data_IF_609376039756
#
_entry.id   IF_609376039756
#
_cell.length_a   1.000
_cell.length_b   1.000
_cell.length_c   1.000
_cell.angle_alpha   90.00
_cell.angle_beta   90.00
_cell.angle_gamma   90.00
#
_symmetry.space_group_name_H-M   'P 1'
#
loop_
_entity.id
_entity.type
_entity.pdbx_description
1 polymer ?
#
# COMPACT_ATOMS: atom_id res chain seq x y z
N UNK A 1 -39.06 2.60 -17.21
CA UNK A 1 -38.26 1.09 -18.25
C UNK A 1 -36.67 0.41 -17.32
N UNK A 2 -37.55 -0.52 -17.39
CA UNK A 2 -36.18 -1.73 -16.76
C UNK A 2 -35.54 -1.98 -17.65
N UNK A 3 -34.50 -2.21 -17.76
CA UNK A 3 -33.21 -2.97 -18.42
C UNK A 3 -33.24 -4.51 -18.03
N UNK A 4 -33.74 -5.44 -19.16
CA UNK A 4 -33.19 -6.72 -18.35
C UNK A 4 -32.16 -6.97 -19.33
N UNK A 5 -30.95 -8.12 -18.78
CA UNK A 5 -30.00 -8.50 -19.21
C UNK A 5 -30.01 -9.86 -19.53
N UNK A 6 -29.36 -9.92 -20.82
CA UNK A 6 -29.67 -11.72 -21.29
C UNK A 6 -28.68 -12.18 -20.75
N UNK A 7 -28.69 -13.69 -20.25
CA UNK A 7 -28.18 -14.63 -20.11
C UNK A 7 -26.40 -14.91 -20.98
N UNK A 8 -26.84 -14.59 -21.85
CA UNK A 8 -25.23 -14.73 -22.96
C UNK A 8 -24.44 -12.97 -22.76
N UNK A 9 -25.38 -11.89 -22.77
CA UNK A 9 -24.43 -10.56 -22.02
C UNK A 9 -24.16 -10.77 -20.85
N UNK A 10 -24.91 -11.39 -19.69
CA UNK A 10 -24.39 -11.90 -18.16
C UNK A 10 -23.07 -12.32 -18.45
N UNK A 11 -22.75 -13.50 -18.98
CA UNK A 11 -21.53 -13.93 -19.67
C UNK A 11 -20.66 -13.76 -20.32
N UNK A 12 -20.68 -12.88 -20.90
CA UNK A 12 -19.53 -11.63 -21.89
C UNK A 12 -19.26 -10.56 -20.88
N UNK A 13 -19.98 -9.88 -19.87
CA UNK A 13 -19.28 -9.37 -18.59
C UNK A 13 -18.79 -10.00 -17.67
N UNK A 14 -19.23 -11.29 -17.70
CA UNK A 14 -18.05 -11.93 -16.41
C UNK A 14 -16.93 -12.31 -17.15
N UNK A 15 -16.53 -12.97 -18.11
CA UNK A 15 -15.21 -12.71 -19.45
C UNK A 15 -14.29 -11.83 -18.98
N UNK A 16 -15.21 -10.26 -19.46
CA UNK A 16 -14.78 -9.09 -19.49
C UNK A 16 -13.79 -9.23 -18.03
N UNK A 17 -14.73 -9.06 -17.43
CA UNK A 17 -14.25 -8.48 -15.79
C UNK A 17 -13.07 -10.12 -15.19
N UNK A 18 -12.83 -11.18 -16.13
CA UNK A 18 -11.72 -12.26 -16.12
C UNK A 18 -10.42 -11.30 -16.28
N UNK A 19 -10.87 -10.70 -17.69
CA UNK A 19 -9.54 -10.11 -18.41
C UNK A 19 -8.98 -9.08 -17.85
N UNK A 20 -10.22 -7.93 -17.76
CA UNK A 20 -9.90 -6.69 -17.87
C UNK A 20 -10.00 -6.75 -15.89
N UNK A 21 -10.13 -6.55 -14.80
CA UNK A 21 -10.62 -6.65 -13.79
C UNK A 21 -10.85 -5.00 -13.55
N UNK A 22 -12.15 -4.90 -13.31
CA UNK A 22 -11.87 -2.83 -12.95
C UNK A 22 -10.91 -2.05 -11.87
N UNK A 23 -9.85 -1.55 -12.83
CA UNK A 23 -8.66 -0.69 -11.65
C UNK A 23 -8.16 -2.05 -11.73
N UNK A 24 -6.54 -1.23 -11.23
CA UNK A 24 -5.55 -2.12 -11.37
C UNK A 24 -5.27 -2.65 -9.46
N UNK A 25 -5.73 -2.96 -9.19
CA UNK A 25 -5.63 -3.64 -7.66
C UNK A 25 -4.54 -2.96 -6.91
N UNK A 26 -3.44 -2.99 -7.50
CA UNK A 26 -2.03 -2.13 -7.01
C UNK A 26 -2.58 -0.91 -6.55
N UNK A 27 -3.30 -0.45 -7.62
CA UNK A 27 -3.45 1.53 -7.74
C UNK A 27 -4.72 1.47 -6.75
N UNK A 28 -5.15 0.74 -5.93
CA UNK A 28 -6.05 0.68 -5.13
C UNK A 28 -5.18 1.01 -3.81
N UNK A 29 -5.16 -0.28 -3.82
CA UNK A 29 -3.42 -0.37 -2.55
C UNK A 29 -2.49 1.04 -2.44
N UNK A 30 -1.93 1.74 -3.61
CA UNK A 30 -1.43 2.97 -3.42
C UNK A 30 -2.25 4.21 -3.01
N UNK A 31 -2.94 4.03 -3.83
CA UNK A 31 -4.36 5.46 -3.39
C UNK A 31 -4.85 5.01 -1.87
N UNK A 32 -5.33 3.98 -1.00
CA UNK A 32 -5.26 3.58 0.43
C UNK A 32 -4.29 3.90 1.41
N UNK A 33 -2.98 3.38 0.93
CA UNK A 33 -1.64 4.29 1.40
C UNK A 33 -1.81 5.48 1.86
N UNK A 34 -2.06 6.28 0.52
CA UNK A 34 -2.24 7.55 0.64
C UNK A 34 -3.43 8.66 1.50
N UNK A 35 -4.44 7.66 1.55
CA UNK A 35 -5.52 8.31 2.38
C UNK A 35 -4.93 7.59 3.76
N UNK A 36 -4.32 7.06 4.13
CA UNK A 36 -4.03 6.36 5.39
C UNK A 36 -3.18 7.72 5.92
N UNK A 37 -2.15 8.32 5.41
CA UNK A 37 -1.19 8.88 5.63
C UNK A 37 -2.00 10.59 5.40
N UNK A 38 -2.72 10.69 4.58
CA UNK A 38 -3.72 11.74 5.05
C UNK A 38 -4.31 11.83 5.85
N UNK A 39 -5.28 10.61 6.39
CA UNK A 39 -5.99 10.77 7.54
C UNK A 39 -5.29 10.62 9.22
N UNK A 40 -3.74 10.35 8.52
CA UNK A 40 -3.15 10.57 9.81
C UNK A 40 -2.34 11.72 9.95
N UNK A 41 -2.57 12.50 9.32
CA UNK A 41 -1.87 13.73 9.59
C UNK A 41 -2.51 14.67 10.15
N UNK A 42 -3.97 14.31 9.64
CA UNK A 42 -5.44 15.37 10.80
C UNK A 42 -5.92 14.70 11.38
N UNK A 43 -5.36 13.39 11.76
CA UNK A 43 -6.02 12.56 13.28
C UNK A 43 -6.05 13.18 14.25
N UNK A 44 -7.18 13.18 15.06
CA UNK A 44 -7.22 13.56 16.77
C UNK A 44 -6.99 12.08 17.25
N UNK A 45 -5.90 12.36 18.29
CA UNK A 45 -5.61 11.34 19.15
C UNK A 45 -6.43 11.20 20.40
N UNK A 46 -7.52 12.30 20.72
CA UNK A 46 -8.21 11.72 21.37
C UNK A 46 -9.22 11.49 21.08
N UNK A 47 -10.13 11.42 19.81
CA UNK A 47 -11.11 11.29 19.25
C UNK A 47 -10.78 9.87 19.16
N UNK A 48 -9.50 9.50 18.27
CA UNK A 48 -9.08 8.19 18.29
C UNK A 48 -8.20 7.65 18.47
N UNK A 49 -7.66 7.30 19.35
CA UNK A 49 -6.51 6.46 19.89
C UNK A 49 -5.83 5.61 18.66
N UNK A 50 -5.93 5.11 18.07
CA UNK A 50 -5.74 3.98 17.19
C UNK A 50 -5.08 4.71 15.45
N UNK A 51 -3.82 4.53 15.20
CA UNK A 51 -3.36 5.16 13.78
C UNK A 51 -4.58 4.72 12.41
N UNK A 52 -4.49 5.62 11.75
CA UNK A 52 -5.23 5.02 10.16
C UNK A 52 -4.04 3.99 9.65
N UNK A 53 -4.88 2.90 9.22
CA UNK A 53 -4.16 1.67 7.99
C UNK A 53 -4.69 1.55 6.82
N UNK A 54 -3.73 1.25 5.85
CA UNK A 54 -4.37 1.31 4.47
C UNK A 54 -5.80 0.62 4.29
N UNK A 55 -5.70 -0.63 5.14
CA UNK A 55 -6.97 -1.89 5.28
C UNK A 55 -8.44 -0.36 5.66
N UNK A 56 -8.31 0.46 6.08
CA UNK A 56 -9.53 1.13 6.71
C UNK A 56 -9.89 2.32 5.64
N UNK A 57 -9.16 1.78 4.00
CA UNK A 57 -9.59 2.81 3.28
C UNK A 57 -9.96 1.52 1.85
N UNK A 58 -9.86 0.28 1.96
CA UNK A 58 -9.96 -0.48 1.17
C UNK A 58 -11.62 -1.38 1.45
N UNK A 59 -12.45 -1.37 0.17
CA UNK A 59 -13.88 -1.25 0.52
C UNK A 59 -14.08 -2.91 -0.01
N UNK A 60 -12.89 -3.87 -0.88
CA UNK A 60 -13.43 -5.12 -1.01
C UNK A 60 -12.05 -5.77 -0.78
N UNK A 61 -11.40 -5.34 -0.49
CA UNK A 61 -10.07 -6.43 0.53
C UNK A 61 -10.42 -6.98 1.94
N UNK A 62 -10.68 -8.53 1.73
CA UNK A 62 -10.39 -9.15 2.97
C UNK A 62 -9.78 -8.96 3.50
N UNK A 63 -9.59 -8.32 4.84
CA UNK A 63 -8.26 -8.31 5.63
C UNK A 63 -8.05 -9.86 5.90
N UNK A 64 -6.51 -9.93 5.66
CA UNK A 64 -5.54 -10.67 5.70
C UNK A 64 -6.00 -11.11 6.79
N UNK A 65 -5.97 -12.10 7.34
CA UNK A 65 -5.81 -13.09 8.74
C UNK A 65 -4.50 -13.01 8.93
N UNK A 66 -4.05 -12.46 10.12
CA UNK A 66 -2.50 -12.52 10.51
C UNK A 66 -2.02 -14.03 10.43
N UNK A 67 -1.59 -14.63 9.41
CA UNK A 67 -1.37 -15.99 9.09
C UNK A 67 0.44 -16.15 10.11
N UNK A 68 -0.43 -16.91 11.20
CA UNK A 68 0.86 -17.67 12.30
C UNK A 68 1.81 -18.44 11.29
N UNK A 69 1.80 -18.62 9.65
CA UNK A 69 2.73 -19.40 9.05
C UNK A 69 3.70 -18.40 8.99
N UNK A 70 5.05 -19.10 9.16
CA UNK A 70 6.14 -18.32 8.98
C UNK A 70 6.37 -18.02 7.48
N UNK A 71 6.83 -17.02 7.56
CA UNK A 71 6.63 -16.32 5.61
C UNK A 71 8.12 -17.01 5.22
N UNK A 72 9.00 -17.10 5.76
CA UNK A 72 10.19 -18.00 5.27
C UNK A 72 10.72 -19.07 6.92
N UNK A 73 10.91 -20.06 6.56
CA UNK A 73 11.56 -21.11 7.58
C UNK A 73 12.33 -20.22 9.05
N UNK A 74 11.99 -20.11 10.27
CA UNK A 74 12.34 -19.43 11.18
C UNK A 74 12.19 -17.95 11.04
N UNK A 75 11.49 -17.44 10.65
CA UNK A 75 11.09 -15.67 10.58
C UNK A 75 9.12 -15.94 10.70
N UNK A 76 9.13 -15.02 11.97
CA UNK A 76 7.78 -14.43 12.18
C UNK A 76 8.00 -12.99 11.12
N UNK A 77 6.23 -12.52 10.76
CA UNK A 77 6.00 -11.49 9.94
C UNK A 77 6.54 -10.14 11.34
N UNK A 78 6.74 -10.33 12.11
CA UNK A 78 7.62 -9.30 13.32
C UNK A 78 8.82 -9.15 12.81
N UNK A 79 9.45 -10.12 12.60
CA UNK A 79 11.27 -10.45 12.36
C UNK A 79 11.28 -9.54 11.10
N UNK A 80 10.46 -9.69 10.15
CA UNK A 80 10.38 -9.43 8.47
C UNK A 80 10.34 -7.49 8.97
N UNK A 81 9.38 -7.09 9.49
CA UNK A 81 9.33 -5.73 9.32
C UNK A 81 10.71 -5.19 10.03
N UNK A 82 11.23 -5.96 11.09
CA UNK A 82 12.67 -5.13 11.82
C UNK A 82 13.51 -5.41 10.76
N UNK A 83 13.49 -6.53 10.59
CA UNK A 83 14.92 -7.07 9.46
C UNK A 83 14.99 -5.98 8.15
N UNK A 84 12.93 -5.48 7.64
CA UNK A 84 12.80 -4.23 6.33
C UNK A 84 13.48 -2.94 7.14
N UNK A 85 13.12 -2.79 8.35
CA UNK A 85 13.70 -1.35 9.18
C UNK A 85 14.91 -1.26 9.29
N UNK A 86 16.05 -2.30 9.66
CA UNK A 86 17.26 -2.15 9.66
C UNK A 86 18.25 -2.01 8.41
N UNK A 87 17.54 -2.66 7.43
CA UNK A 87 18.05 -2.81 5.73
C UNK A 87 17.93 -1.14 5.25
N UNK A 88 16.79 -0.68 6.07
CA UNK A 88 16.51 0.43 4.82
C UNK A 88 17.20 1.90 5.77
N UNK A 89 17.59 1.52 7.06
CA UNK A 89 18.94 2.41 8.06
C UNK A 89 19.60 2.04 7.45
N UNK A 90 20.75 1.06 7.37
CA UNK A 90 21.84 0.96 6.79
C UNK A 90 22.08 1.36 5.02
N UNK A 91 20.87 1.46 4.49
CA UNK A 91 20.80 2.00 3.18
C UNK A 91 21.04 3.83 3.33
N UNK A 92 20.37 4.11 3.97
CA UNK A 92 20.75 5.59 4.33
C UNK A 92 22.12 6.38 4.85
N UNK A 93 22.54 5.04 6.28
CA UNK A 93 24.15 5.19 6.40
C UNK A 93 25.04 5.44 5.48
N UNK A 94 24.90 4.40 4.37
CA UNK A 94 25.66 4.39 3.51
C UNK A 94 25.63 5.22 2.14
N UNK A 95 24.34 5.94 2.24
CA UNK A 95 24.81 7.62 1.29
C UNK A 95 25.56 8.30 1.70
N UNK A 96 27.17 8.48 1.33
CA UNK A 96 27.49 9.78 1.62
C UNK A 96 26.74 11.03 0.79
N UNK A 97 26.01 11.65 1.15
CA UNK A 97 25.85 13.22 0.98
C UNK A 97 26.95 13.62 -0.14
N UNK A 98 27.11 13.95 -1.55
CA UNK A 98 27.68 14.91 -1.96
C UNK A 98 27.60 16.14 -1.97
N UNK A 99 28.88 16.98 -1.70
CA UNK A 99 28.28 18.31 -0.96
C UNK A 99 28.43 18.93 -2.78
N UNK A 100 27.49 19.38 -2.68
CA UNK A 100 27.34 20.64 -4.14
C UNK A 100 27.71 22.14 -3.05
N UNK A 101 28.83 21.96 -2.65
CA UNK A 101 29.33 23.20 -2.42
C UNK A 101 29.72 24.11 -4.06
N UNK A 102 29.03 25.21 -4.19
CA UNK A 102 29.49 25.60 -5.19
C UNK A 102 30.71 26.44 -5.52
N UNK A 103 30.92 26.85 -7.16
CA UNK A 103 32.18 27.46 -7.43
C UNK A 103 31.79 28.76 -7.36
N UNK A 104 32.59 29.43 -6.53
CA UNK A 104 32.37 30.90 -6.74
C UNK A 104 33.60 30.90 -7.96
N UNK A 105 33.41 31.67 -9.20
CA UNK A 105 33.88 32.37 -10.53
C UNK A 105 35.12 33.10 -9.79
N UNK A 106 36.56 33.29 -9.99
CA UNK A 106 37.29 34.14 -10.35
C UNK A 106 38.48 33.74 -11.19
N UNK A 107 39.79 33.91 -11.95
CA UNK A 107 39.76 35.56 -11.81
C UNK A 107 39.16 36.21 -13.02
#
# INVERSE_FOLDING_TARGET
MEATLSASEWLDWQRFAAVEPFGAPMLDVVQAQLRALLAEIHRDPKARTEPFAPQDFLLFTRPAEPSDAPLVDGLSAADWRLAMYLKALQARQQSPESPTAGNPATP
#
